data_IF_979366801314
#
_entry.id   IF_979366801314
#
_cell.length_a   1.000
_cell.length_b   1.000
_cell.length_c   1.000
_cell.angle_alpha   90.00
_cell.angle_beta   90.00
_cell.angle_gamma   90.00
#
_symmetry.space_group_name_H-M   'P 1'
#
loop_
_entity.id
_entity.type
_entity.pdbx_description
1 polymer ?
#
# COMPACT_ATOMS: atom_id res chain seq x y z
N UNK A 1 30.65 4.79 -28.76
CA UNK A 1 29.19 3.40 -29.11
C UNK A 1 28.96 3.67 -27.17
N UNK A 2 28.24 4.91 -27.06
CA UNK A 2 28.47 4.78 -25.71
C UNK A 2 26.79 5.35 -24.87
N UNK A 3 25.77 6.37 -26.14
CA UNK A 3 24.80 6.73 -25.71
C UNK A 3 23.81 6.22 -25.73
N UNK A 4 23.64 4.70 -26.23
CA UNK A 4 22.33 4.29 -26.02
C UNK A 4 22.29 3.53 -25.24
N UNK A 5 23.50 2.91 -24.77
CA UNK A 5 23.30 1.89 -23.32
C UNK A 5 22.86 2.54 -22.11
N UNK A 6 23.10 4.08 -21.89
CA UNK A 6 22.48 4.70 -21.00
C UNK A 6 20.88 4.93 -21.01
N UNK A 7 20.47 5.23 -22.41
CA UNK A 7 19.09 5.60 -22.51
C UNK A 7 18.01 4.04 -22.16
N UNK A 8 18.46 2.37 -22.47
CA UNK A 8 18.09 1.77 -22.39
C UNK A 8 18.06 0.88 -20.55
N UNK A 9 19.33 1.53 -19.58
CA UNK A 9 19.54 1.01 -18.67
C UNK A 9 18.35 2.30 -17.69
N UNK A 10 17.93 2.99 -17.82
CA UNK A 10 16.93 4.09 -17.12
C UNK A 10 15.42 3.65 -17.26
N UNK A 11 15.46 2.80 -18.61
CA UNK A 11 13.61 2.50 -18.68
C UNK A 11 13.55 1.52 -17.89
N UNK A 12 14.78 0.32 -17.59
CA UNK A 12 14.39 -0.82 -17.00
C UNK A 12 14.45 -1.04 -14.74
N UNK A 13 15.23 -0.07 -14.40
CA UNK A 13 15.34 0.11 -13.19
C UNK A 13 14.39 -0.71 -12.21
N UNK A 14 12.39 -0.10 -12.54
CA UNK A 14 12.05 -0.32 -11.68
C UNK A 14 10.69 -1.62 -12.75
N UNK A 15 11.20 -1.96 -13.35
CA UNK A 15 10.10 -2.59 -13.96
C UNK A 15 10.03 -3.91 -12.91
N UNK A 16 11.28 -4.80 -13.33
CA UNK A 16 10.76 -6.11 -12.16
C UNK A 16 9.61 -5.71 -10.90
N UNK A 17 10.14 -4.56 -10.30
CA UNK A 17 9.84 -4.06 -8.99
C UNK A 17 8.04 -3.92 -8.91
N UNK A 18 7.90 -2.94 -10.47
CA UNK A 18 6.18 -2.83 -10.57
C UNK A 18 5.71 -4.31 -11.04
N UNK A 19 6.49 -5.06 -11.68
CA UNK A 19 5.82 -6.66 -12.14
C UNK A 19 5.22 -7.42 -10.54
N UNK A 20 6.38 -7.13 -9.61
CA UNK A 20 6.55 -8.26 -8.29
C UNK A 20 5.74 -7.13 -7.39
N UNK A 21 4.92 -6.18 -7.45
CA UNK A 21 4.33 -5.52 -6.50
C UNK A 21 3.14 -6.02 -6.03
N UNK A 22 1.94 -6.47 -6.96
CA UNK A 22 0.89 -6.97 -6.76
C UNK A 22 1.14 -7.95 -6.40
N UNK A 23 1.91 -9.25 -6.81
CA UNK A 23 1.81 -10.60 -6.24
C UNK A 23 2.39 -10.81 -4.75
N UNK A 24 3.73 -9.69 -4.50
CA UNK A 24 4.21 -9.90 -3.19
C UNK A 24 3.33 -8.63 -2.00
N UNK A 25 2.46 -7.78 -2.62
CA UNK A 25 1.31 -7.66 -1.43
C UNK A 25 -0.04 -8.34 -1.43
N UNK A 26 -0.07 -9.32 -2.11
CA UNK A 26 -1.17 -10.29 -2.07
C UNK A 26 -0.63 -11.57 -0.86
N UNK A 27 0.98 -11.61 -1.31
CA UNK A 27 1.54 -12.83 -0.73
C UNK A 27 1.62 -12.40 0.67
N UNK A 28 1.96 -11.03 1.24
CA UNK A 28 1.78 -10.82 2.36
C UNK A 28 0.58 -10.68 3.24
N UNK A 29 -0.12 -10.45 2.12
CA UNK A 29 -2.08 -10.26 3.19
C UNK A 29 -2.42 -11.98 3.48
N UNK A 30 -2.36 -12.61 2.59
CA UNK A 30 -2.51 -13.81 3.14
C UNK A 30 -1.45 -14.52 3.89
N UNK A 31 -0.38 -14.72 3.96
CA UNK A 31 0.47 -15.04 5.04
C UNK A 31 0.52 -14.45 6.86
N UNK A 32 0.06 -12.87 6.26
CA UNK A 32 0.04 -12.20 7.49
C UNK A 32 -1.91 -12.54 8.52
N UNK A 33 -2.13 -13.08 7.70
CA UNK A 33 -3.78 -12.93 8.34
C UNK A 33 -3.92 -14.09 9.58
N UNK A 34 -2.81 -15.10 9.62
CA UNK A 34 -2.87 -16.41 10.79
C UNK A 34 -2.40 -15.17 11.89
N UNK A 35 -1.22 -14.82 11.83
CA UNK A 35 -0.47 -13.92 12.79
C UNK A 35 -1.88 -12.72 13.53
N UNK A 36 -2.38 -12.11 12.79
CA UNK A 36 -3.12 -11.07 12.68
C UNK A 36 -4.70 -11.77 13.67
N UNK A 37 -4.77 -12.65 13.55
CA UNK A 37 -5.82 -13.47 13.72
C UNK A 37 -6.19 -14.06 15.79
N UNK A 38 -4.91 -14.72 15.10
CA UNK A 38 -3.82 -14.78 16.90
C UNK A 38 -3.98 -14.20 17.91
N UNK A 39 -3.06 -12.86 17.52
CA UNK A 39 -3.60 -11.30 18.18
C UNK A 39 -4.28 -10.08 18.21
N UNK A 40 -5.19 -10.61 17.73
CA UNK A 40 -6.85 -9.22 17.64
C UNK A 40 -8.06 -10.29 17.49
N UNK A 41 -8.40 -10.69 18.43
CA UNK A 41 -9.72 -11.65 18.15
C UNK A 41 -10.94 -10.93 17.69
N UNK A 42 -10.59 -10.04 17.91
CA UNK A 42 -11.86 -8.90 16.73
C UNK A 42 -11.59 -9.18 14.96
N UNK A 43 -10.78 -10.18 14.56
CA UNK A 43 -11.11 -10.40 13.11
C UNK A 43 -11.30 -12.04 12.87
N UNK A 44 -12.04 -12.43 14.03
CA UNK A 44 -12.44 -13.72 14.34
C UNK A 44 -13.55 -13.98 13.27
N UNK A 45 -14.23 -12.74 12.76
CA UNK A 45 -15.48 -13.27 11.49
C UNK A 45 -15.18 -12.54 10.37
N UNK A 46 -13.77 -12.01 10.39
CA UNK A 46 -13.37 -11.24 9.05
C UNK A 46 -13.69 -12.86 8.02
N UNK A 47 -13.84 -12.85 6.79
CA UNK A 47 -13.41 -13.14 5.52
C UNK A 47 -12.00 -13.20 5.47
N UNK A 48 -11.50 -14.39 5.24
CA UNK A 48 -10.14 -14.69 5.06
C UNK A 48 -9.71 -14.00 3.52
N UNK A 49 -11.16 -13.55 2.04
CA UNK A 49 -10.58 -13.02 0.84
C UNK A 49 -10.89 -11.62 1.27
N UNK A 50 -12.02 -11.44 2.12
CA UNK A 50 -11.73 -9.46 2.03
C UNK A 50 -10.58 -9.06 3.27
N UNK A 51 -10.47 -10.03 3.86
CA UNK A 51 -9.08 -9.76 4.45
C UNK A 51 -8.02 -9.58 3.26
N UNK A 52 -7.57 -10.16 2.67
CA UNK A 52 -6.66 -10.50 1.36
C UNK A 52 -6.72 -9.70 0.45
N UNK A 53 -8.25 -9.44 0.21
CA UNK A 53 -8.34 -8.04 -0.97
C UNK A 53 -7.80 -6.81 -0.21
N UNK A 54 -8.65 -6.14 0.83
CA UNK A 54 -8.11 -5.24 1.69
C UNK A 54 -6.95 -4.88 1.87
N UNK A 55 -5.95 -5.80 2.74
CA UNK A 55 -4.50 -6.18 2.87
C UNK A 55 -3.82 -5.46 1.82
N UNK A 56 -4.39 -5.89 0.62
CA UNK A 56 -3.37 -5.73 -0.92
C UNK A 56 -3.51 -4.79 -1.21
N UNK A 57 -4.66 -4.30 -1.33
CA UNK A 57 -4.79 -2.79 -2.10
C UNK A 57 -4.00 -1.63 -1.18
N UNK A 58 -3.79 -2.17 -0.06
CA UNK A 58 -3.77 -1.01 1.05
C UNK A 58 -1.71 -1.20 0.78
N UNK A 59 -1.23 -2.33 0.61
CA UNK A 59 -0.38 -2.67 0.50
C UNK A 59 0.60 -2.04 -0.82
N UNK A 60 -0.66 -2.51 -2.05
CA UNK A 60 0.06 -1.99 -3.04
C UNK A 60 -0.30 0.01 -3.07
N UNK A 61 -1.13 0.34 -2.75
CA UNK A 61 -0.99 2.14 -2.31
C UNK A 61 0.22 2.32 -1.56
N UNK A 62 0.35 1.74 -0.58
CA UNK A 62 2.25 2.33 0.35
C UNK A 62 2.74 2.06 -0.64
N UNK A 63 3.29 1.23 -1.41
CA UNK A 63 4.32 0.96 -2.67
C UNK A 63 4.03 2.41 -3.74
N UNK A 64 2.98 2.79 -3.85
CA UNK A 64 2.23 3.68 -4.65
C UNK A 64 2.74 4.67 -4.37
N UNK A 65 2.46 5.13 -2.72
CA UNK A 65 3.68 6.16 -2.46
C UNK A 65 4.87 6.66 -2.39
N UNK A 66 5.58 5.46 -2.22
CA UNK A 66 6.68 5.21 -2.24
C UNK A 66 7.24 5.96 -3.89
N UNK A 67 6.07 4.98 -4.81
CA UNK A 67 7.04 5.41 -6.17
C UNK A 67 6.90 6.89 -6.07
N UNK A 68 6.04 7.32 -6.40
CA UNK A 68 5.84 9.50 -6.32
C UNK A 68 7.07 9.52 -5.83
N UNK A 69 7.86 9.18 -4.69
CA UNK A 69 9.07 9.73 -4.04
C UNK A 69 9.82 9.70 -4.49
N UNK A 70 9.97 8.49 -5.35
CA UNK A 70 11.90 8.43 -5.47
C UNK A 70 11.23 8.48 -7.88
N UNK A 71 10.55 8.43 -8.31
CA UNK A 71 10.26 8.75 -9.57
C UNK A 71 9.88 10.10 -9.85
N UNK A 72 11.01 11.28 -10.50
CA UNK A 72 10.82 12.16 -10.66
C UNK A 72 10.04 12.54 -12.52
N UNK A 73 10.23 11.74 -12.62
CA UNK A 73 10.31 11.70 -14.53
C UNK A 73 8.77 11.30 -14.57
N UNK A 74 7.79 12.61 -15.19
CA UNK A 74 6.16 12.27 -15.21
C UNK A 74 6.12 11.27 -16.48
N UNK A 75 7.17 10.55 -17.18
CA UNK A 75 7.14 10.18 -18.58
C UNK A 75 7.05 8.55 -17.25
N UNK A 76 8.32 8.35 -17.06
CA UNK A 76 8.27 7.05 -16.26
C UNK A 76 7.18 6.66 -15.46
N UNK A 77 7.02 7.22 -14.16
CA UNK A 77 6.15 6.97 -13.39
C UNK A 77 4.53 6.70 -14.17
N UNK A 78 4.63 7.53 -15.07
CA UNK A 78 2.90 6.87 -16.01
C UNK A 78 2.74 5.63 -16.45
N UNK A 79 4.50 5.34 -16.82
CA UNK A 79 4.51 4.00 -17.46
C UNK A 79 4.40 2.94 -16.65
N UNK A 80 5.05 3.32 -15.46
CA UNK A 80 4.88 2.46 -14.31
C UNK A 80 3.56 2.25 -13.51
N UNK A 81 3.26 3.26 -13.30
CA UNK A 81 1.58 3.01 -12.99
C UNK A 81 0.02 2.77 -13.72
N UNK A 82 0.71 2.50 -15.17
CA UNK A 82 0.12 1.89 -16.53
C UNK A 82 0.30 0.40 -16.43
N UNK A 83 1.16 0.21 -15.71
CA UNK A 83 2.08 -1.58 -15.43
C UNK A 83 1.23 -1.82 -15.04
N UNK A 84 1.36 -0.82 -13.34
CA UNK A 84 0.84 -1.32 -12.11
C UNK A 84 -0.75 -1.74 -12.19
N UNK A 85 -1.22 -0.31 -12.53
CA UNK A 85 -2.82 -0.73 -13.65
C UNK A 85 -3.39 -1.96 -13.73
N UNK A 86 -2.59 -2.44 -14.86
CA UNK A 86 -2.68 -3.56 -15.72
C UNK A 86 -2.47 -4.87 -14.92
N UNK A 87 -1.90 -4.95 -13.62
CA UNK A 87 -1.70 -6.25 -12.68
C UNK A 87 -2.69 -5.83 -12.00
N UNK A 88 -3.27 -5.37 -11.22
CA UNK A 88 -3.83 -4.95 -10.32
C UNK A 88 -5.32 -5.36 -10.80
N UNK A 89 -5.53 -4.96 -12.27
CA UNK A 89 -7.22 -5.29 -12.59
C UNK A 89 -6.94 -6.95 -13.31
N UNK A 90 -5.78 -7.08 -13.51
CA UNK A 90 -5.73 -9.02 -13.76
C UNK A 90 -5.93 -9.61 -13.14
N UNK A 91 -5.33 -9.23 -11.48
CA UNK A 91 -5.58 -9.68 -10.03
C UNK A 91 -6.91 -9.93 -9.72
N UNK A 92 -7.55 -8.17 -9.15
CA UNK A 92 -8.90 -8.36 -8.86
C UNK A 92 -9.71 -7.36 -9.96
N UNK A 93 -10.69 -7.15 -10.50
CA UNK A 93 -10.94 -6.12 -11.14
C UNK A 93 -11.87 -5.34 -10.50
N UNK A 94 -12.22 -5.22 -8.89
CA UNK A 94 -12.12 -4.11 -8.66
C UNK A 94 -10.89 -3.43 -7.90
N UNK A 95 -9.82 -3.76 -7.51
CA UNK A 95 -9.12 -3.16 -7.25
C UNK A 95 -8.44 -2.11 -7.61
N UNK A 96 -8.61 -1.32 -8.84
CA UNK A 96 -8.26 0.19 -8.84
C UNK A 96 -9.70 0.63 -8.28
N UNK A 97 -10.95 0.13 -8.23
CA UNK A 97 -12.02 1.28 -7.55
C UNK A 97 -11.74 1.42 -5.67
N UNK A 98 -11.04 0.39 -5.32
CA UNK A 98 -10.40 0.21 -4.03
C UNK A 98 -9.40 0.88 -3.55
N UNK A 99 -8.61 0.84 -4.43
CA UNK A 99 -6.65 1.92 -4.66
C UNK A 99 -7.52 3.30 -5.05
N UNK A 100 -8.24 3.44 -5.61
CA UNK A 100 -8.60 5.04 -5.84
C UNK A 100 -9.78 5.48 -4.13
N UNK A 101 -10.19 4.92 -3.96
CA UNK A 101 -11.12 4.80 -2.27
C UNK A 101 -9.93 5.40 -1.19
N UNK A 102 -8.86 4.53 -1.28
CA UNK A 102 -7.74 4.79 -0.15
C UNK A 102 -6.96 5.81 -0.71
N UNK A 103 -6.22 6.10 -1.97
CA UNK A 103 -5.76 7.28 -2.39
C UNK A 103 -6.71 8.66 -1.85
N UNK A 104 -8.63 8.49 -1.91
CA UNK A 104 -8.95 9.76 -1.56
C UNK A 104 -8.80 9.44 -0.01
N UNK A 105 -9.13 9.08 0.87
CA UNK A 105 -8.91 8.56 2.21
C UNK A 105 -7.84 9.33 2.41
N UNK A 106 -6.77 8.67 1.93
CA UNK A 106 -5.13 9.26 2.43
C UNK A 106 -4.72 11.01 1.94
N UNK A 107 -5.72 11.33 0.68
CA UNK A 107 -5.81 12.66 0.56
C UNK A 107 -6.88 13.36 1.78
N UNK A 108 -7.61 13.31 2.33
CA UNK A 108 -8.54 14.03 3.19
C UNK A 108 -7.33 14.29 4.15
N UNK A 109 -6.38 13.48 4.79
CA UNK A 109 -5.96 13.48 6.09
C UNK A 109 -4.45 14.08 5.67
N UNK A 110 -3.73 14.37 4.21
CA UNK A 110 -2.82 14.89 4.26
C UNK A 110 -2.33 15.90 4.78
N UNK A 111 -3.06 17.27 5.03
CA UNK A 111 -3.00 18.27 5.27
C UNK A 111 -2.84 18.41 7.17
N UNK A 112 -3.27 17.35 7.52
CA UNK A 112 -3.19 17.40 8.92
C UNK A 112 -1.68 16.60 9.42
N UNK A 113 -1.61 15.26 8.50
CA UNK A 113 -0.54 14.46 8.61
C UNK A 113 1.00 15.46 8.66
N UNK A 114 0.93 16.20 7.60
CA UNK A 114 2.18 17.44 6.91
C UNK A 114 2.10 18.28 8.22
N UNK A 115 1.66 18.01 9.37
CA UNK A 115 1.55 19.18 10.57
C UNK A 115 2.26 18.44 11.61
N UNK A 116 2.12 17.51 11.52
CA UNK A 116 3.20 16.83 12.82
C UNK A 116 4.57 16.35 12.52
N UNK A 117 5.47 15.75 13.66
CA UNK A 117 6.49 15.29 13.36
C UNK A 117 6.62 14.35 12.93
N UNK A 118 7.87 13.97 12.43
CA UNK A 118 8.15 12.53 11.43
C UNK A 118 7.30 11.39 12.30
N UNK A 119 7.50 11.44 13.29
CA UNK A 119 7.33 10.25 14.43
C UNK A 119 5.73 9.96 14.54
N UNK A 120 5.52 11.05 14.86
CA UNK A 120 3.92 11.56 14.71
C UNK A 120 3.13 11.05 13.70
N UNK A 121 3.43 11.43 12.36
CA UNK A 121 3.33 11.63 11.12
C UNK A 121 3.18 9.94 10.54
N UNK A 122 4.14 8.80 10.73
CA UNK A 122 4.43 7.93 10.30
C UNK A 122 3.50 6.98 11.66
N UNK A 123 3.22 7.28 12.51
CA UNK A 123 1.54 6.65 13.00
C UNK A 123 0.71 6.99 12.76
N UNK A 124 0.58 8.46 12.79
CA UNK A 124 -1.05 8.46 11.87
C UNK A 124 -0.62 8.07 10.75
N UNK A 125 -0.29 8.26 9.96
CA UNK A 125 -0.48 7.29 8.57
C UNK A 125 -0.82 6.14 8.21
N UNK A 126 0.27 5.22 9.51
CA UNK A 126 -0.21 3.89 9.71
C UNK A 126 -1.49 3.71 10.11
N UNK A 127 -2.30 4.51 11.01
CA UNK A 127 -3.57 4.68 11.89
C UNK A 127 -4.57 4.65 10.56
N UNK A 128 -4.49 5.53 9.70
CA UNK A 128 -5.19 5.81 8.41
C UNK A 128 -5.02 5.01 7.38
N UNK A 129 -4.33 3.82 7.28
CA UNK A 129 -4.53 2.61 6.50
C UNK A 129 -4.91 1.55 6.73
N UNK A 130 -4.81 1.54 8.53
CA UNK A 130 -5.29 0.24 9.23
C UNK A 130 -6.36 0.44 9.33
N UNK A 131 -6.89 1.88 9.37
CA UNK A 131 -8.35 2.33 9.56
C UNK A 131 -9.50 2.24 8.40
N UNK A 132 -8.78 2.22 6.94
CA UNK A 132 -9.34 1.75 5.97
C UNK A 132 -9.19 0.37 5.89
N UNK A 133 -8.55 -0.54 6.14
CA UNK A 133 -8.68 -2.28 5.89
C UNK A 133 -10.15 -2.44 6.71
N UNK A 134 -9.93 -2.00 8.32
CA UNK A 134 -10.88 -2.51 9.30
C UNK A 134 -12.28 -2.19 8.93
N UNK A 135 -12.77 -1.02 8.03
CA UNK A 135 -13.79 -0.21 8.11
C UNK A 135 -14.50 -1.00 7.01
N UNK A 136 -13.67 -1.33 6.15
CA UNK A 136 -13.90 -1.84 4.54
C UNK A 136 -14.19 -3.73 4.98
N UNK A 137 -13.20 -3.89 6.04
CA UNK A 137 -13.76 -5.43 6.91
C UNK A 137 -14.67 -5.16 7.97
N UNK A 138 -15.56 -4.22 7.44
CA UNK A 138 -16.97 -3.99 8.70
C UNK A 138 -16.63 -4.21 10.11
N UNK A 139 -15.56 -3.81 10.66
CA UNK A 139 -14.81 -3.76 12.00
C UNK A 139 -15.31 -2.32 11.84
N UNK A 140 -15.58 -2.63 13.41
CA UNK A 140 -15.49 -1.26 14.19
C UNK A 140 -14.50 -0.24 14.44
N UNK A 141 -14.04 0.73 13.90
CA UNK A 141 -13.22 1.67 14.04
C UNK A 141 -13.07 3.17 14.96
N UNK A 142 -12.25 2.89 16.19
CA UNK A 142 -12.90 4.11 16.68
C UNK A 142 -12.17 5.35 16.44
N UNK A 143 -13.42 6.21 16.59
CA UNK A 143 -12.92 7.93 15.97
C UNK A 143 -12.25 8.27 17.36
N UNK A 144 -12.08 8.79 17.96
CA UNK A 144 -11.11 9.33 18.86
C UNK A 144 -10.13 8.50 18.92
N UNK A 145 -9.34 7.89 18.97
CA UNK A 145 -8.46 7.32 18.92
C UNK A 145 -7.82 5.82 18.08
N UNK A 146 -6.35 5.98 17.27
CA UNK A 146 -6.40 4.96 16.47
C UNK A 146 -6.19 3.56 17.70
N UNK A 147 -6.73 2.35 17.30
CA UNK A 147 -6.60 1.25 17.92
C UNK A 147 -4.79 0.67 17.80
N UNK A 148 -4.95 -0.02 18.38
CA UNK A 148 -3.48 -1.07 18.19
C UNK A 148 -3.33 -1.27 17.24
N UNK A 149 -4.67 -2.39 16.67
CA UNK A 149 -4.90 -3.05 15.65
C UNK A 149 -4.87 -2.61 14.53
N UNK A 150 -5.27 -1.18 14.16
CA UNK A 150 -5.57 -0.21 13.07
C UNK A 150 -3.89 -0.19 12.74
N UNK A 151 -3.08 0.56 14.24
CA UNK A 151 -1.70 1.01 14.30
C UNK A 151 -0.64 0.00 13.53
N UNK A 152 -0.71 -1.65 14.19
CA UNK A 152 0.13 -2.77 13.72
C UNK A 152 -0.48 -2.89 12.53
N UNK A 153 -1.23 -2.78 12.06
CA UNK A 153 -1.37 -3.38 10.16
C UNK A 153 -0.85 -2.77 9.55
N UNK A 154 -1.34 -1.30 9.82
CA UNK A 154 -1.01 -0.30 8.73
C UNK A 154 0.26 -0.32 9.25
N UNK A 155 1.44 -0.28 10.13
CA UNK A 155 2.80 0.06 10.10
C UNK A 155 3.12 -1.45 9.62
N UNK A 156 2.51 -2.74 9.86
CA UNK A 156 2.88 -3.72 8.73
C UNK A 156 3.12 -3.50 7.31
N UNK A 157 1.67 -2.82 6.85
CA UNK A 157 2.56 -2.33 5.18
C UNK A 157 3.00 -1.58 5.08
N UNK A 158 3.06 -0.39 5.76
CA UNK A 158 4.53 0.86 5.77
C UNK A 158 6.18 0.08 5.73
N UNK A 159 6.22 -0.53 6.52
CA UNK A 159 7.76 -1.58 6.81
C UNK A 159 7.77 -2.16 5.71
N UNK A 160 6.76 -2.77 5.28
CA UNK A 160 6.91 -3.81 4.14
C UNK A 160 7.57 -3.46 2.31
N UNK A 161 6.59 -1.99 2.45
CA UNK A 161 6.11 -1.59 0.72
C UNK A 161 6.80 -0.02 0.81
N UNK A 162 6.88 0.49 1.89
CA UNK A 162 7.51 2.11 1.92
C UNK A 162 8.66 2.18 1.19
N UNK A 163 9.59 1.17 1.07
CA UNK A 163 11.07 1.36 0.43
C UNK A 163 11.35 0.35 -0.68
N UNK A 164 9.95 0.08 -1.41
CA UNK A 164 9.65 -0.94 -2.29
C UNK A 164 10.53 -0.63 -3.55
N UNK A 165 11.20 0.60 -3.67
CA UNK A 165 11.46 1.15 -5.05
C UNK A 165 12.71 1.78 -4.69
N UNK A 166 13.52 1.44 -3.23
CA UNK A 166 15.01 1.70 -3.23
C UNK A 166 15.18 0.47 -3.40
N UNK A 167 16.38 0.69 -4.38
CA UNK A 167 17.32 -0.17 -5.09
C UNK A 167 18.16 -1.12 -4.21
N UNK A 168 17.31 -2.84 -4.23
CA UNK A 168 18.46 -3.33 -3.45
C UNK A 168 19.49 -4.36 -4.11
#
# INVERSE_FOLDING_TARGET
MGMFSRLFSSQMKYDDSVEKLVPSAHTLAVSSFTKFLDSHSELKNVDPKEWDFFVTVAGISVGLTGLSEKVRSTTEYNRLTKILSSKIIKWNKQGELALSDLVTVMTKYREEMMRLPPDEFTKMWAAVIGAWCLANLKLEVPREQPSKLMTELGMLLIVSFHDWWSSK
#
